data_IF_329928168361
#
_entry.id   IF_329928168361
#
_cell.length_a   1.000
_cell.length_b   1.000
_cell.length_c   1.000
_cell.angle_alpha   90.00
_cell.angle_beta   90.00
_cell.angle_gamma   90.00
#
_symmetry.space_group_name_H-M   'P 1'
#
loop_
_entity.id
_entity.type
_entity.pdbx_description
1 polymer ?
#
# COMPACT_ATOMS: atom_id res chain seq x y z
N UNK A 1 -2.40 3.80 -21.82
CA UNK A 1 -1.65 2.19 -22.58
C UNK A 1 -0.92 1.67 -20.81
N UNK A 2 -1.58 0.70 -20.01
CA UNK A 2 -0.80 0.48 -18.85
C UNK A 2 0.62 -0.08 -19.31
N UNK A 3 1.78 0.50 -19.48
CA UNK A 3 2.96 -0.17 -19.57
C UNK A 3 2.91 -1.78 -18.46
N UNK A 4 3.34 -2.46 -19.14
CA UNK A 4 3.18 -3.50 -18.65
C UNK A 4 3.96 -3.96 -17.44
N UNK A 5 3.69 -4.06 -16.15
CA UNK A 5 4.25 -5.03 -15.18
C UNK A 5 4.51 -3.53 -14.03
N UNK A 6 3.88 -2.43 -13.83
CA UNK A 6 4.10 -1.35 -13.69
C UNK A 6 3.10 -1.56 -12.76
N UNK A 7 3.09 -1.01 -11.04
CA UNK A 7 1.80 -1.03 -9.96
C UNK A 7 1.74 0.09 -10.10
N UNK A 8 0.57 0.52 -9.92
CA UNK A 8 -0.11 1.95 -10.27
C UNK A 8 -1.29 2.56 -8.79
N UNK A 9 -1.19 3.83 -8.05
CA UNK A 9 -2.20 3.85 -7.15
C UNK A 9 -3.47 4.03 -7.94
N UNK A 10 -4.63 3.86 -6.92
CA UNK A 10 -5.77 4.47 -8.05
C UNK A 10 -5.74 5.57 -8.53
N UNK A 11 -5.08 6.46 -8.53
CA UNK A 11 -5.33 7.01 -10.09
C UNK A 11 -4.36 6.81 -11.06
N UNK A 12 -3.34 5.63 -11.16
CA UNK A 12 -2.88 5.79 -11.76
C UNK A 12 -1.17 5.97 -11.73
N UNK A 13 -0.91 6.70 -10.70
CA UNK A 13 0.11 7.03 -10.92
C UNK A 13 1.13 6.07 -10.24
N UNK A 14 2.31 5.61 -10.70
CA UNK A 14 3.28 4.79 -10.48
C UNK A 14 4.28 4.63 -9.50
N UNK A 15 4.05 3.35 -8.29
CA UNK A 15 4.63 3.22 -7.50
C UNK A 15 5.72 2.92 -7.07
N UNK A 16 7.06 3.29 -6.60
CA UNK A 16 7.98 3.00 -6.21
C UNK A 16 8.35 2.71 -4.89
N UNK A 17 9.76 1.86 -4.81
CA UNK A 17 10.26 2.07 -3.25
C UNK A 17 10.71 2.97 -2.87
N UNK A 18 10.50 3.95 -1.83
CA UNK A 18 10.92 5.18 -1.22
C UNK A 18 9.67 6.01 -1.26
N UNK A 19 8.44 5.81 -2.13
CA UNK A 19 7.07 6.81 -2.09
C UNK A 19 6.56 6.74 -0.91
N UNK A 20 6.16 7.82 0.02
CA UNK A 20 5.38 8.25 0.48
C UNK A 20 3.67 7.82 -0.14
N UNK A 21 3.02 7.01 0.75
CA UNK A 21 1.60 6.70 0.29
C UNK A 21 0.35 6.55 1.61
N UNK A 22 -0.76 6.98 0.92
CA UNK A 22 -1.66 6.68 2.39
C UNK A 22 -1.75 5.63 1.57
N UNK A 23 -2.78 4.33 2.38
CA UNK A 23 -3.33 3.40 2.76
C UNK A 23 -4.46 3.33 3.30
N UNK A 24 -5.82 2.68 3.51
CA UNK A 24 -6.47 2.28 4.05
C UNK A 24 -5.96 0.83 5.28
N UNK A 25 -6.06 1.32 6.67
CA UNK A 25 -5.82 0.29 7.49
C UNK A 25 -6.50 0.17 8.50
N UNK A 26 -6.62 -1.48 8.78
CA UNK A 26 -7.92 -2.11 9.91
C UNK A 26 -7.48 -1.58 11.11
N UNK A 27 -8.73 -0.80 11.68
CA UNK A 27 -8.50 -1.11 13.26
C UNK A 27 -9.81 -1.83 14.12
N UNK A 28 -9.55 -2.86 14.38
CA UNK A 28 -10.87 -3.48 14.79
C UNK A 28 -11.65 -3.66 13.80
N UNK A 29 -13.17 -3.28 14.24
CA UNK A 29 -14.68 -3.02 13.49
C UNK A 29 -13.96 -1.53 12.48
N UNK A 30 -13.50 -1.07 12.44
CA UNK A 30 -13.19 0.66 11.66
C UNK A 30 -11.75 0.43 10.77
N UNK A 31 -11.82 1.19 10.03
CA UNK A 31 -10.63 1.83 8.65
C UNK A 31 -10.09 2.77 9.48
N UNK A 32 -8.93 3.12 9.44
CA UNK A 32 -8.21 4.40 9.20
C UNK A 32 -7.09 4.10 8.01
N UNK A 33 -7.12 5.79 7.99
CA UNK A 33 -6.14 6.30 6.65
C UNK A 33 -4.91 6.47 7.26
N UNK A 34 -3.91 5.95 7.00
CA UNK A 34 -2.60 5.67 7.78
C UNK A 34 -1.64 6.21 6.08
N UNK A 35 -0.59 6.77 6.72
CA UNK A 35 0.95 7.11 5.80
C UNK A 35 1.96 5.52 6.47
N UNK A 36 2.56 5.67 5.00
CA UNK A 36 3.69 4.55 5.08
C UNK A 36 4.54 5.03 4.10
N UNK A 37 6.14 4.63 4.08
CA UNK A 37 7.23 4.41 3.09
C UNK A 37 6.92 3.16 2.43
N UNK A 38 6.69 3.40 1.02
CA UNK A 38 7.08 1.66 0.62
C UNK A 38 8.14 1.31 0.37
N UNK A 39 8.54 0.20 0.49
CA UNK A 39 10.11 -0.73 0.53
C UNK A 39 10.00 -1.47 -0.34
N UNK A 40 8.94 -1.74 -0.81
CA UNK A 40 8.91 -3.02 -1.93
C UNK A 40 7.70 -2.93 -2.93
N UNK A 41 7.52 -3.42 -4.15
CA UNK A 41 6.60 -3.26 -4.97
C UNK A 41 6.83 -5.09 -6.09
N UNK A 42 5.67 -5.42 -5.88
CA UNK A 42 5.86 -6.91 -6.60
C UNK A 42 4.23 -7.00 -6.90
N UNK A 43 4.37 -8.06 -7.67
CA UNK A 43 3.07 -8.30 -7.74
C UNK A 43 2.63 -10.21 -7.29
N UNK A 44 2.00 -10.86 -6.54
CA UNK A 44 2.04 -12.10 -5.58
C UNK A 44 0.71 -13.34 -6.71
N UNK A 45 1.05 -14.03 -6.31
CA UNK A 45 -0.33 -14.91 -6.44
C UNK A 45 -1.09 -15.45 -5.16
N UNK A 46 -2.62 -14.77 -5.42
CA UNK A 46 -3.18 -15.39 -4.74
C UNK A 46 -4.38 -16.08 -5.19
N UNK A 47 -5.04 -17.01 -4.74
CA UNK A 47 -6.37 -17.71 -5.33
C UNK A 47 -7.85 -17.11 -4.63
N UNK A 48 -8.61 -16.85 -5.66
CA UNK A 48 -9.57 -16.15 -5.05
C UNK A 48 -10.90 -17.47 -5.52
N UNK A 49 -11.59 -17.36 -4.64
CA UNK A 49 -12.94 -18.73 -5.00
C UNK A 49 -13.11 -18.38 -6.06
N UNK A 50 -13.86 -19.53 -7.07
CA UNK A 50 -14.69 -19.24 -8.20
C UNK A 50 -13.87 -18.70 -8.99
N UNK A 51 -12.84 -18.36 -8.88
CA UNK A 51 -11.71 -17.50 -10.28
C UNK A 51 -10.60 -18.40 -10.14
N UNK A 52 -10.03 -19.12 -9.44
CA UNK A 52 -8.84 -19.37 -9.19
C UNK A 52 -7.36 -18.56 -8.83
N UNK A 53 -6.48 -18.98 -9.47
CA UNK A 53 -5.35 -17.97 -9.38
C UNK A 53 -5.00 -16.49 -9.60
N UNK A 54 -4.99 -15.65 -9.18
CA UNK A 54 -5.02 -14.31 -9.85
C UNK A 54 -3.43 -13.33 -9.41
N UNK A 55 -2.90 -12.95 -9.78
CA UNK A 55 -2.09 -11.86 -9.80
C UNK A 55 -2.23 -11.04 -8.73
N UNK A 56 -2.04 -9.90 -7.88
CA UNK A 56 -2.53 -9.23 -7.10
C UNK A 56 -1.35 -8.38 -6.70
N UNK A 57 -0.93 -7.10 -7.35
CA UNK A 57 -0.29 -5.88 -7.15
C UNK A 57 -0.31 -5.56 -5.61
N UNK A 58 1.12 -5.78 -5.20
CA UNK A 58 0.95 -5.68 -3.76
C UNK A 58 2.26 -4.70 -3.12
N UNK A 59 2.03 -3.99 -1.89
CA UNK A 59 3.24 -3.35 -1.31
C UNK A 59 3.70 -3.83 -0.37
N UNK A 60 5.15 -3.83 -0.20
CA UNK A 60 5.53 -3.89 1.10
C UNK A 60 5.55 -2.89 1.86
N UNK A 61 5.57 -2.29 2.99
CA UNK A 61 4.99 -0.93 3.42
C UNK A 61 5.47 -0.71 5.02
N UNK A 62 6.30 0.75 4.98
CA UNK A 62 6.48 0.28 6.21
C UNK A 62 5.77 1.94 7.28
N UNK A 63 4.98 2.06 8.19
CA UNK A 63 3.87 2.76 8.49
C UNK A 63 4.86 3.70 9.36
N UNK A 64 4.56 5.10 8.76
CA UNK A 64 5.33 6.30 9.65
C UNK A 64 4.52 6.59 10.63
N UNK A 65 3.42 6.18 11.19
CA UNK A 65 2.88 6.59 12.62
C UNK A 65 1.60 7.65 12.70
N UNK A 66 1.65 8.21 11.42
CA UNK A 66 0.67 9.13 10.96
C UNK A 66 -0.29 8.62 10.11
N UNK A 67 -1.68 8.79 11.08
CA UNK A 67 -2.51 7.77 10.70
C UNK A 67 -3.99 8.88 11.25
N UNK A 68 -5.11 8.17 10.44
CA UNK A 68 -5.95 9.23 10.87
C UNK A 68 -7.02 8.02 11.96
N UNK A 69 -7.85 8.53 12.97
CA UNK A 69 -8.45 7.96 14.04
C UNK A 69 -8.09 9.02 15.09
N UNK A 70 -9.05 8.37 16.36
CA UNK A 70 -9.11 8.33 17.59
C UNK A 70 -7.68 8.05 18.55
N UNK A 71 -6.95 6.94 17.94
CA UNK A 71 -5.76 6.06 18.94
C UNK A 71 -4.92 5.63 17.75
N UNK A 72 -3.78 5.96 18.17
CA UNK A 72 -2.31 5.85 17.59
C UNK A 72 -2.49 4.46 17.26
N UNK A 73 -1.81 3.67 16.17
CA UNK A 73 -1.07 2.18 16.85
C UNK A 73 -0.37 1.92 17.00
N UNK A 74 -0.08 0.72 17.84
CA UNK A 74 0.72 0.36 19.08
C UNK A 74 1.67 -0.21 18.34
N UNK A 75 2.16 -0.67 16.84
CA UNK A 75 3.11 -1.26 16.26
C UNK A 75 3.15 -0.31 14.80
N UNK A 76 4.59 -0.75 14.38
CA UNK A 76 4.46 0.30 12.64
C UNK A 76 5.46 -0.74 12.52
N UNK A 77 5.17 -1.93 12.60
CA UNK A 77 5.79 -3.26 11.60
C UNK A 77 5.92 -3.04 10.52
N UNK A 78 6.53 -3.71 9.55
CA UNK A 78 6.43 -3.28 8.00
C UNK A 78 5.41 -4.32 7.73
N UNK A 79 4.63 -4.50 6.51
CA UNK A 79 3.38 -5.12 6.07
C UNK A 79 3.13 -5.02 4.76
N UNK A 80 2.49 -6.22 4.23
CA UNK A 80 2.09 -6.31 3.26
C UNK A 80 0.28 -5.85 2.96
N UNK A 81 0.43 -4.75 2.07
CA UNK A 81 -0.81 -4.18 1.54
C UNK A 81 -0.95 -4.99 -0.10
N UNK A 82 -2.43 -4.53 -0.56
CA UNK A 82 -2.44 -4.69 -1.71
C UNK A 82 -2.49 -3.14 -2.08
N UNK A 83 -2.07 -2.58 -3.57
CA UNK A 83 -2.29 -1.74 -4.30
C UNK A 83 -3.28 -0.93 -4.45
N UNK A 84 -4.90 -1.73 -4.44
CA UNK A 84 -5.94 -1.30 -4.77
C UNK A 84 -6.83 0.16 -4.06
N UNK A 85 -5.97 -0.15 -2.69
CA UNK A 85 -6.87 1.47 -1.74
C UNK A 85 -5.69 1.97 -1.43
N UNK A 86 -4.72 2.23 -2.19
CA UNK A 86 -3.57 2.99 -2.17
C UNK A 86 -3.22 4.33 -2.86
N UNK A 87 -3.03 5.88 -2.34
CA UNK A 87 -2.64 6.71 -2.94
C UNK A 87 -1.40 7.05 -2.65
N UNK A 88 -0.83 7.65 -3.65
CA UNK A 88 0.84 8.21 -3.43
C UNK A 88 0.56 9.63 -3.23
N UNK A 89 1.12 10.31 -2.26
CA UNK A 89 0.99 11.25 -1.45
C UNK A 89 2.19 12.12 -2.30
N UNK A 90 3.30 11.37 -2.07
CA UNK A 90 5.05 11.93 -2.32
C UNK A 90 6.03 11.23 -2.68
N UNK A 91 6.58 11.43 -4.13
CA UNK A 91 7.61 10.25 -4.60
C UNK A 91 8.95 10.77 -3.83
N UNK A 92 9.50 9.52 -3.63
CA UNK A 92 10.58 8.99 -3.01
C UNK A 92 10.91 10.08 -1.73
N UNK A 93 10.11 10.69 -1.07
CA UNK A 93 10.21 10.35 0.25
C UNK A 93 11.32 10.07 1.10
N UNK A 94 11.54 8.50 1.04
CA UNK A 94 13.02 7.83 1.89
C UNK A 94 14.06 8.24 1.14
N UNK A 95 14.40 9.38 0.78
CA UNK A 95 15.91 9.47 -0.23
C UNK A 95 16.37 11.21 0.60
N UNK A 96 15.39 11.41 1.38
CA UNK A 96 15.56 13.29 1.85
C UNK A 96 15.91 12.97 3.05
#
# INVERSE_FOLDING_TARGET
>A
MAKRGVVTDYAGNELYPGDLVAYAARQGNRVRQADAVVLEVTAKRATVAGVGAVLVPVLRVQPTGIESGFTKRRTITPQWITAEHVRLIQRGYGNQ
#
